data_IF_568774475496
#
_entry.id   IF_568774475496
#
_cell.length_a   1.000
_cell.length_b   1.000
_cell.length_c   1.000
_cell.angle_alpha   90.00
_cell.angle_beta   90.00
_cell.angle_gamma   90.00
#
_symmetry.space_group_name_H-M   'P 1'
#
loop_
_entity.id
_entity.type
_entity.pdbx_description
1 polymer ?
#
# COMPACT_ATOMS: atom_id res chain seq x y z
N UNK A 1 9.12 -19.61 6.67
CA UNK A 1 9.31 -18.53 5.40
C UNK A 1 8.60 -17.52 5.81
N UNK A 2 9.58 -16.65 5.52
CA UNK A 2 9.05 -14.84 5.48
C UNK A 2 9.14 -14.27 3.90
N UNK A 3 9.05 -15.18 2.85
CA UNK A 3 8.61 -14.72 1.63
C UNK A 3 7.11 -14.55 1.57
N UNK A 4 6.55 -13.13 0.72
CA UNK A 4 5.74 -13.02 0.12
C UNK A 4 5.11 -13.58 -1.17
N UNK A 5 4.02 -14.09 -1.63
CA UNK A 5 3.40 -14.66 -2.29
C UNK A 5 4.56 -14.13 -3.88
N UNK A 6 4.63 -13.41 -4.02
CA UNK A 6 5.48 -12.02 -5.50
C UNK A 6 6.55 -12.67 -5.44
N UNK A 7 7.28 -12.83 -4.25
CA UNK A 7 8.71 -13.96 -4.24
C UNK A 7 8.94 -15.41 -4.58
N UNK A 8 7.81 -15.96 -4.14
CA UNK A 8 7.68 -17.19 -4.27
C UNK A 8 7.25 -17.82 -5.45
N UNK A 9 6.32 -16.76 -6.48
CA UNK A 9 5.90 -16.92 -7.73
C UNK A 9 7.23 -16.53 -8.83
N UNK A 10 8.43 -15.96 -8.49
CA UNK A 10 9.23 -15.37 -9.21
C UNK A 10 10.15 -16.75 -9.26
N UNK A 11 9.95 -17.57 -7.76
CA UNK A 11 10.96 -18.32 -7.97
C UNK A 11 10.49 -19.59 -8.43
N UNK A 12 9.10 -19.96 -8.31
CA UNK A 12 8.88 -20.89 -9.29
C UNK A 12 8.89 -20.92 -10.69
N UNK A 13 8.72 -19.72 -11.37
CA UNK A 13 8.91 -19.06 -12.75
C UNK A 13 10.45 -19.51 -12.98
N UNK A 14 11.53 -18.62 -11.95
CA UNK A 14 12.47 -19.18 -12.58
C UNK A 14 13.07 -20.55 -12.58
N UNK A 15 12.75 -21.28 -12.00
CA UNK A 15 13.08 -22.88 -11.91
C UNK A 15 12.70 -23.68 -12.65
N UNK A 16 11.38 -23.18 -13.05
CA UNK A 16 10.59 -24.20 -14.08
C UNK A 16 9.96 -23.70 -15.34
N UNK A 17 10.43 -22.44 -15.33
CA UNK A 17 9.69 -21.68 -17.07
C UNK A 17 11.69 -20.99 -17.66
N UNK A 18 11.97 -21.80 -18.61
CA UNK A 18 13.08 -21.58 -19.37
C UNK A 18 13.54 -20.16 -19.39
N UNK A 19 14.99 -19.99 -18.40
CA UNK A 19 15.28 -18.84 -17.81
C UNK A 19 15.51 -17.98 -18.98
N UNK A 20 16.29 -18.25 -20.52
CA UNK A 20 16.81 -17.52 -21.66
C UNK A 20 15.71 -16.86 -22.19
N UNK A 21 14.73 -16.84 -21.98
CA UNK A 21 14.03 -15.82 -22.84
C UNK A 21 13.13 -13.88 -21.89
N UNK A 22 13.21 -14.29 -20.54
CA UNK A 22 13.20 -13.12 -19.66
C UNK A 22 14.19 -12.65 -18.91
N UNK A 23 14.61 -11.26 -18.97
CA UNK A 23 15.23 -10.46 -18.36
C UNK A 23 14.68 -10.35 -16.76
N UNK A 24 15.55 -11.40 -15.80
CA UNK A 24 14.83 -11.71 -14.54
C UNK A 24 15.40 -10.77 -13.72
N UNK A 25 16.50 -9.68 -14.19
CA UNK A 25 17.00 -8.91 -12.99
C UNK A 25 16.02 -7.92 -12.56
N UNK A 26 15.33 -7.19 -13.42
CA UNK A 26 14.08 -6.51 -12.93
C UNK A 26 12.78 -6.85 -11.88
N UNK A 27 12.62 -8.17 -12.54
CA UNK A 27 11.65 -8.95 -11.83
C UNK A 27 12.13 -9.02 -10.89
N UNK A 28 13.40 -9.54 -10.26
CA UNK A 28 13.56 -9.57 -8.92
C UNK A 28 13.85 -8.11 -8.08
N UNK A 29 14.37 -6.65 -8.64
CA UNK A 29 13.79 -5.65 -7.93
C UNK A 29 12.73 -5.28 -7.50
N UNK A 30 12.20 -6.20 -8.53
CA UNK A 30 10.83 -5.77 -8.42
C UNK A 30 9.74 -6.61 -7.52
N UNK A 31 10.09 -7.68 -7.56
CA UNK A 31 9.68 -8.92 -6.20
C UNK A 31 10.03 -8.50 -5.07
N UNK A 32 11.37 -7.77 -4.94
CA UNK A 32 11.92 -7.64 -3.29
C UNK A 32 10.96 -5.94 -2.57
N UNK A 33 10.90 -5.16 -3.74
CA UNK A 33 9.87 -3.82 -3.53
C UNK A 33 8.07 -4.24 -3.29
N UNK A 34 7.89 -5.17 -4.16
CA UNK A 34 6.41 -6.23 -3.83
C UNK A 34 6.05 -6.73 -1.74
N UNK A 35 7.52 -7.69 -2.15
CA UNK A 35 8.07 -8.27 -0.33
C UNK A 35 7.96 -7.36 0.52
N UNK A 36 8.61 -6.47 0.34
CA UNK A 36 8.79 -4.79 1.01
C UNK A 36 7.56 -4.51 1.90
N UNK A 37 6.62 -4.72 1.07
CA UNK A 37 5.55 -4.01 0.89
C UNK A 37 4.11 -4.79 1.48
N UNK A 38 4.20 -6.20 1.07
CA UNK A 38 3.52 -7.09 1.48
C UNK A 38 3.45 -7.46 3.00
N UNK A 39 4.82 -7.14 3.79
CA UNK A 39 5.21 -7.78 4.75
C UNK A 39 5.15 -6.60 5.44
N UNK A 40 4.88 -5.26 4.95
CA UNK A 40 4.60 -3.99 5.89
C UNK A 40 5.77 -3.60 6.29
N UNK A 41 7.44 -3.89 5.61
CA UNK A 41 8.69 -3.95 6.27
C UNK A 41 8.72 -2.28 5.73
N UNK A 42 8.83 -1.94 4.53
CA UNK A 42 9.09 -0.31 4.25
C UNK A 42 10.60 -0.23 4.37
N UNK A 43 11.51 -0.73 4.02
CA UNK A 43 13.10 -0.96 4.42
C UNK A 43 13.56 -0.61 2.77
N UNK A 44 12.83 -0.82 2.00
CA UNK A 44 13.79 -0.58 1.10
C UNK A 44 13.48 0.59 0.43
N UNK A 45 14.37 1.98 -0.01
CA UNK A 45 13.82 3.35 -0.47
C UNK A 45 12.87 3.35 -1.31
N UNK A 46 12.89 2.24 -2.61
CA UNK A 46 11.61 2.48 -3.35
C UNK A 46 10.27 2.03 -3.50
N UNK A 47 10.31 1.14 -2.26
CA UNK A 47 8.80 0.25 -1.73
C UNK A 47 7.66 1.21 -2.15
N UNK A 48 7.95 2.31 -1.18
CA UNK A 48 6.89 3.24 -1.65
C UNK A 48 6.52 4.28 -3.04
N UNK A 49 7.40 4.41 -3.36
CA UNK A 49 7.28 5.54 -4.39
C UNK A 49 6.90 4.22 -6.04
N UNK A 50 7.70 2.65 -5.99
CA UNK A 50 6.88 2.11 -7.00
C UNK A 50 5.48 2.06 -6.45
N UNK A 51 5.19 1.29 -5.20
CA UNK A 51 3.51 0.92 -5.20
C UNK A 51 2.71 1.82 -5.47
N UNK A 52 3.07 3.05 -5.36
CA UNK A 52 2.16 4.94 -5.58
C UNK A 52 1.85 4.69 -7.17
N UNK A 53 3.08 4.49 -7.63
CA UNK A 53 3.33 4.30 -9.32
C UNK A 53 2.25 3.29 -9.96
N UNK A 54 2.58 1.88 -9.58
CA UNK A 54 1.62 1.20 -9.71
C UNK A 54 0.23 1.17 -9.36
N UNK A 55 -0.70 1.41 -8.27
CA UNK A 55 -1.40 2.04 -8.02
C UNK A 55 -2.63 3.14 -8.65
N UNK A 56 -1.57 4.20 -8.98
CA UNK A 56 -2.05 5.61 -9.71
C UNK A 56 -1.67 4.84 -11.16
N UNK A 57 -1.07 4.05 -11.91
CA UNK A 57 -1.53 4.10 -13.45
C UNK A 57 -1.72 2.90 -13.85
N UNK A 58 -1.61 1.83 -12.89
CA UNK A 58 -2.14 0.48 -13.39
C UNK A 58 -3.41 -0.30 -12.68
N UNK A 59 -4.31 -0.76 -13.50
CA UNK A 59 -5.35 -1.20 -12.90
C UNK A 59 -5.60 -2.26 -12.19
N UNK A 60 -5.89 -2.75 -11.12
CA UNK A 60 -5.91 -4.10 -10.60
C UNK A 60 -5.77 -5.23 -11.35
N UNK A 61 -6.61 -5.76 -12.07
CA UNK A 61 -6.50 -6.73 -13.10
C UNK A 61 -5.81 -6.84 -15.15
N UNK A 62 -5.21 -5.60 -14.97
CA UNK A 62 -4.01 -5.04 -16.08
C UNK A 62 -2.63 -5.72 -15.99
N UNK A 63 -2.86 -7.33 -16.17
CA UNK A 63 -2.04 -8.64 -16.22
C UNK A 63 -0.75 -7.71 -17.18
N UNK A 64 -1.35 -7.63 -18.46
CA UNK A 64 -0.22 -7.15 -19.55
C UNK A 64 0.58 -5.96 -18.90
N UNK A 65 -0.01 -5.02 -18.53
CA UNK A 65 0.75 -3.64 -17.88
C UNK A 65 1.79 -4.26 -17.09
N UNK A 66 1.34 -4.94 -15.48
CA UNK A 66 1.96 -5.19 -14.99
C UNK A 66 3.32 -5.89 -15.44
N UNK A 67 3.15 -7.30 -16.16
CA UNK A 67 4.36 -8.20 -16.73
C UNK A 67 5.17 -7.21 -17.65
N UNK A 68 4.34 -6.26 -18.41
CA UNK A 68 5.76 -5.06 -19.11
C UNK A 68 6.91 -4.74 -18.14
N UNK A 69 6.43 -4.33 -17.00
CA UNK A 69 6.81 -3.77 -15.85
C UNK A 69 8.03 -4.61 -15.85
N UNK A 70 7.75 -5.75 -15.48
CA UNK A 70 8.34 -7.54 -14.93
C UNK A 70 9.48 -7.57 -15.57
N UNK A 71 8.89 -7.57 -17.18
CA UNK A 71 9.70 -8.42 -17.45
C UNK A 71 10.54 -7.71 -18.55
N UNK A 72 9.81 -6.65 -19.50
CA UNK A 72 10.26 -5.74 -20.65
C UNK A 72 10.37 -4.21 -20.51
N UNK A 73 10.59 -3.77 -19.57
CA UNK A 73 11.31 -2.46 -18.85
C UNK A 73 12.91 -2.13 -18.67
N UNK A 74 13.28 -1.78 -19.00
CA UNK A 74 15.19 -1.08 -18.24
C UNK A 74 15.12 -0.36 -17.89
N UNK A 75 16.18 -0.63 -17.06
CA UNK A 75 17.00 0.66 -16.07
C UNK A 75 16.48 1.95 -15.85
N UNK A 76 16.66 1.88 -16.74
CA UNK A 76 16.61 3.83 -16.92
C UNK A 76 14.79 4.54 -17.12
N UNK A 77 13.60 3.11 -17.27
CA UNK A 77 12.43 3.55 -17.60
C UNK A 77 11.76 2.88 -15.95
N UNK A 78 12.89 1.72 -15.18
CA UNK A 78 12.54 1.82 -13.73
C UNK A 78 12.75 2.82 -13.04
N UNK A 79 13.99 3.56 -13.38
CA UNK A 79 14.11 4.95 -12.07
C UNK A 79 13.05 5.96 -12.67
N UNK A 80 12.55 5.97 -13.68
CA UNK A 80 11.12 6.95 -13.97
C UNK A 80 9.95 6.25 -13.21
N UNK A 81 10.10 5.49 -13.30
CA UNK A 81 8.69 4.56 -12.51
C UNK A 81 8.94 5.02 -10.73
N UNK A 82 10.52 5.02 -10.27
CA UNK A 82 10.33 5.53 -8.95
C UNK A 82 10.08 6.87 -8.68
N UNK A 83 10.88 7.80 -9.54
CA UNK A 83 10.85 9.10 -9.48
C UNK A 83 9.90 10.02 -9.63
N UNK A 84 8.46 8.98 -10.73
CA UNK A 84 7.25 9.39 -10.75
C UNK A 84 5.93 8.91 -9.44
N UNK A 85 6.85 7.99 -8.49
CA UNK A 85 6.09 7.29 -8.04
C UNK A 85 6.31 7.87 -6.60
N UNK A 86 7.55 8.78 -6.39
CA UNK A 86 7.93 9.46 -5.51
C UNK A 86 6.91 10.89 -5.44
N UNK A 87 6.81 11.27 -6.59
CA UNK A 87 5.51 12.80 -6.30
C UNK A 87 4.96 12.37 -6.21
N UNK A 88 3.93 11.29 -6.54
CA UNK A 88 2.87 10.85 -6.04
C UNK A 88 2.36 10.56 -4.67
N UNK A 89 3.70 10.21 -4.18
CA UNK A 89 3.93 9.62 -2.53
C UNK A 89 3.91 10.98 -1.77
N UNK A 90 5.03 12.29 -2.30
CA UNK A 90 4.87 12.92 -1.51
C UNK A 90 3.52 14.01 -1.75
N UNK A 91 2.75 13.93 -2.43
CA UNK A 91 1.91 14.76 -2.64
C UNK A 91 0.81 14.05 -1.71
N UNK A 92 0.49 12.96 -2.15
CA UNK A 92 -0.01 11.79 -0.74
C UNK A 92 0.23 12.13 0.80
N UNK A 93 1.14 11.82 0.86
CA UNK A 93 1.76 12.48 2.36
C UNK A 93 1.29 14.06 2.68
N UNK A 94 1.67 14.80 1.94
CA UNK A 94 0.55 15.72 2.25
C UNK A 94 -0.75 16.38 2.32
N UNK A 95 -1.55 15.51 1.85
CA UNK A 95 -2.92 15.52 2.03
C UNK A 95 -3.42 14.72 3.25
N UNK A 96 -2.67 13.36 3.55
CA UNK A 96 -2.81 12.86 4.61
C UNK A 96 -2.17 13.74 5.86
N UNK A 97 -1.41 14.94 5.48
CA UNK A 97 -0.66 15.85 6.32
C UNK A 97 -1.83 16.46 7.04
N UNK A 98 -2.33 17.19 5.77
CA UNK A 98 -3.46 18.70 6.28
C UNK A 98 -4.97 17.66 6.68
N UNK A 99 -5.18 16.70 6.28
CA UNK A 99 -6.30 15.76 6.88
C UNK A 99 -6.05 15.42 8.53
N UNK A 100 -4.62 15.56 8.88
CA UNK A 100 -4.49 14.94 9.94
C UNK A 100 -4.52 16.32 10.79
N UNK A 101 -3.81 17.17 10.67
CA UNK A 101 -4.32 18.47 11.17
C UNK A 101 -5.51 18.68 11.37
N UNK A 102 -6.21 18.40 10.53
CA UNK A 102 -7.72 19.33 10.63
C UNK A 102 -8.62 17.94 11.97
N UNK A 103 -8.19 17.36 12.34
CA UNK A 103 -8.41 16.22 13.27
C UNK A 103 -8.08 16.28 14.61
N UNK A 104 -8.73 17.31 15.52
CA UNK A 104 -8.29 17.94 16.45
C UNK A 104 -9.07 17.01 17.68
N UNK A 105 -10.24 16.76 17.94
CA UNK A 105 -11.06 15.88 18.24
C UNK A 105 -11.74 15.06 17.75
N UNK A 106 -11.36 13.94 17.18
CA UNK A 106 -12.00 12.94 16.54
C UNK A 106 -12.77 12.02 17.74
N UNK A 107 -14.39 11.64 16.96
CA UNK A 107 -15.06 10.72 18.03
C UNK A 107 -14.81 9.30 17.84
N UNK A 108 -14.69 8.79 19.60
CA UNK A 108 -14.48 7.58 19.45
C UNK A 108 -16.05 6.86 20.19
N UNK A 109 -15.82 5.69 19.59
CA UNK A 109 -16.77 4.85 19.79
C UNK A 109 -16.45 3.31 20.39
N UNK A 110 -16.60 2.91 21.73
CA UNK A 110 -16.57 1.46 22.26
C UNK A 110 -17.48 0.71 21.48
N UNK A 111 -16.49 -0.18 20.98
CA UNK A 111 -17.16 -1.46 20.67
C UNK A 111 -16.99 -2.73 20.86
N UNK A 112 -17.83 -3.94 21.85
CA UNK A 112 -17.17 -4.80 22.12
C UNK A 112 -15.98 -4.81 23.29
N UNK A 113 -15.79 -3.54 24.08
CA UNK A 113 -14.86 -2.84 25.30
C UNK A 113 -13.57 -1.98 24.77
N UNK A 114 -13.41 -1.91 22.89
CA UNK A 114 -12.00 -1.45 22.53
C UNK A 114 -13.12 -0.41 22.03
N UNK A 115 -12.13 0.51 22.24
CA UNK A 115 -12.04 2.01 21.79
C UNK A 115 -11.53 2.05 20.37
N UNK A 116 -12.19 2.53 19.54
CA UNK A 116 -11.92 3.11 18.21
C UNK A 116 -12.54 4.51 18.01
N UNK A 117 -11.35 5.22 17.02
CA UNK A 117 -11.51 6.19 16.72
C UNK A 117 -12.54 6.20 15.07
N UNK A 118 -13.41 6.75 14.94
CA UNK A 118 -14.54 7.19 13.95
C UNK A 118 -13.80 8.32 12.94
N UNK A 119 -13.96 7.71 11.77
CA UNK A 119 -14.17 9.05 10.45
C UNK A 119 -14.30 8.60 9.13
N UNK A 120 -14.72 9.58 8.87
CA UNK A 120 -15.09 9.56 7.39
C UNK A 120 -14.30 9.66 6.50
N UNK A 121 -13.55 8.42 5.90
CA UNK A 121 -13.29 9.03 4.98
C UNK A 121 -13.17 8.37 3.10
N UNK A 122 -13.54 9.09 2.44
CA UNK A 122 -14.62 8.93 1.04
C UNK A 122 -12.96 8.49 0.11
N UNK A 123 -11.68 9.08 0.30
CA UNK A 123 -10.82 9.07 -0.80
C UNK A 123 -10.40 7.42 -0.51
N UNK A 124 -9.96 6.69 -1.38
CA UNK A 124 -10.30 5.33 -1.42
C UNK A 124 -8.43 5.18 -1.26
N UNK A 125 -7.86 5.71 -1.83
CA UNK A 125 -6.54 5.61 -2.22
C UNK A 125 -5.22 6.22 -0.67
N UNK A 126 -6.05 6.94 -0.28
CA UNK A 126 -5.50 7.46 1.24
C UNK A 126 -6.19 6.35 2.37
N UNK A 127 -7.23 5.75 2.12
CA UNK A 127 -7.34 5.13 3.50
C UNK A 127 -6.58 4.21 4.75
N UNK A 128 -5.69 3.38 3.73
CA UNK A 128 -4.68 2.75 4.65
C UNK A 128 -3.17 4.13 5.20
N UNK A 129 -2.70 4.68 4.12
CA UNK A 129 -2.30 5.91 5.21
C UNK A 129 -2.43 7.22 6.22
N UNK A 130 -4.02 7.60 5.96
CA UNK A 130 -4.61 8.38 6.93
C UNK A 130 -5.04 7.35 7.74
N UNK A 131 -5.18 6.66 7.74
CA UNK A 131 -5.52 5.06 8.92
C UNK A 131 -4.34 5.23 10.00
N UNK A 132 -3.35 4.70 9.38
CA UNK A 132 -2.42 4.73 9.91
C UNK A 132 -1.53 5.51 10.66
N UNK A 133 -1.86 7.05 10.10
CA UNK A 133 -1.56 8.31 10.70
C UNK A 133 -2.04 8.62 11.81
N UNK A 134 -3.41 8.50 11.99
CA UNK A 134 -4.31 8.68 13.30
C UNK A 134 -4.22 7.27 14.52
N UNK A 135 -3.68 6.02 13.96
CA UNK A 135 -3.48 5.01 14.74
C UNK A 135 -1.77 6.02 15.76
N UNK A 136 -1.24 6.43 14.77
CA UNK A 136 0.01 6.46 15.68
C UNK A 136 0.13 8.43 16.30
N UNK A 137 -0.97 9.57 15.34
CA UNK A 137 -0.99 10.04 16.41
C UNK A 137 -2.07 10.28 17.64
N UNK A 138 -3.20 9.48 17.66
CA UNK A 138 -3.65 9.33 18.89
C UNK A 138 -3.23 8.03 19.68
N UNK A 139 -2.57 7.15 19.36
CA UNK A 139 -1.90 5.70 20.03
C UNK A 139 -3.35 4.87 20.44
N UNK A 140 -4.54 5.24 19.38
CA UNK A 140 -5.81 4.27 19.42
C UNK A 140 -6.11 3.31 17.81
N UNK A 141 -6.76 2.37 17.79
CA UNK A 141 -7.29 2.21 16.73
C UNK A 141 -7.93 2.85 15.76
N UNK A 142 -7.87 2.87 14.76
CA UNK A 142 -9.44 3.73 13.94
C UNK A 142 -10.03 2.46 12.90
N UNK A 143 -11.06 2.92 12.89
CA UNK A 143 -12.31 2.50 11.93
C UNK A 143 -12.17 3.98 10.79
N UNK A 144 -12.03 3.67 9.85
CA UNK A 144 -12.58 4.85 8.71
C UNK A 144 -14.05 3.79 8.03
N UNK A 145 -14.60 4.79 7.87
CA UNK A 145 -15.80 4.46 7.00
C UNK A 145 -16.48 5.21 5.87
N UNK A 146 -17.07 4.37 4.86
CA UNK A 146 -17.61 5.34 3.65
C UNK A 146 -19.12 4.85 3.51
N UNK A 147 -19.91 5.86 3.19
CA UNK A 147 -20.93 5.33 2.97
C UNK A 147 -21.20 4.92 1.33
N UNK A 148 -21.37 4.00 1.20
CA UNK A 148 -21.48 3.53 -0.63
C UNK A 148 -23.11 3.99 -0.99
N UNK A 149 -24.00 3.92 -0.28
CA UNK A 149 -25.40 4.15 -0.84
C UNK A 149 -26.21 3.51 0.87
N UNK A 150 -27.49 3.85 0.70
CA UNK A 150 -28.94 4.13 1.73
C UNK A 150 -28.88 3.15 2.60
N UNK A 151 -27.76 2.11 2.37
CA UNK A 151 -28.31 0.38 2.85
C UNK A 151 -26.60 -0.17 3.42
N UNK A 152 -25.62 0.50 2.48
CA UNK A 152 -24.17 -0.07 2.46
C UNK A 152 -23.00 1.19 2.90
N UNK A 153 -21.92 0.22 3.94
CA UNK A 153 -21.11 1.36 4.30
C UNK A 153 -19.98 0.17 3.95
N UNK A 154 -18.52 0.90 3.53
CA UNK A 154 -17.67 0.11 3.81
C UNK A 154 -16.77 0.51 4.89
N UNK A 155 -16.14 -0.12 5.55
CA UNK A 155 -15.40 0.33 7.15
C UNK A 155 -14.00 -0.47 6.91
N UNK A 156 -12.57 -0.05 7.08
CA UNK A 156 -11.36 -0.02 7.44
C UNK A 156 -10.86 0.01 8.37
N UNK A 157 -10.49 -0.97 9.04
CA UNK A 157 -10.00 -0.92 10.44
C UNK A 157 -8.54 -1.08 10.16
N UNK A 158 -7.81 0.18 11.68
CA UNK A 158 -6.23 -0.23 11.32
C UNK A 158 -6.01 -0.01 12.89
N UNK A 159 -5.13 -0.67 13.34
CA UNK A 159 -4.32 -1.60 14.22
C UNK A 159 -3.29 -0.75 14.72
N UNK A 160 -2.52 -0.98 15.39
CA UNK A 160 -0.51 -0.90 15.32
C UNK A 160 -0.25 -2.33 16.21
N UNK A 161 1.35 -3.21 16.21
CA UNK A 161 1.61 -3.91 17.15
C UNK A 161 0.87 -3.72 18.35
N UNK A 162 1.40 -2.72 19.03
CA UNK A 162 1.27 -2.33 20.48
C UNK A 162 -0.43 -2.00 21.08
N UNK A 163 -1.30 -2.44 20.31
CA UNK A 163 -2.83 -1.99 20.17
C UNK A 163 -3.52 -3.23 20.14
N UNK A 164 -4.65 -2.96 20.71
CA UNK A 164 -5.29 -4.31 20.59
C UNK A 164 -5.53 -5.16 19.32
N UNK A 165 -5.87 -6.18 19.37
CA UNK A 165 -5.65 -6.66 17.75
C UNK A 165 -7.23 -6.39 17.46
N UNK A 166 -7.65 -6.22 16.34
CA UNK A 166 -9.15 -6.42 15.69
C UNK A 166 -9.17 -7.79 15.12
#
# INVERSE_FOLDING_TARGET
>A
NNMSGATLALKFIQENIYSQILDFENAKVVSKLVEDRDLWKFNLENTKPFGEYIFSNIKPNDIDAFSKILFRINHAKLKTIFKTGKTIQEYKEKQVYEKLSQLVEPKVVNLYGINFIVVNETQADLVSEFGNAICKKFNMPVCLYKIINEENVSLSFRSMDNLPNI
#
